data_IF_875241001864
#
_entry.id   IF_875241001864
#
_cell.length_a   1.000
_cell.length_b   1.000
_cell.length_c   1.000
_cell.angle_alpha   90.00
_cell.angle_beta   90.00
_cell.angle_gamma   90.00
#
_symmetry.space_group_name_H-M   'P 1'
#
loop_
_entity.id
_entity.type
_entity.pdbx_description
1 polymer ?
#
# COMPACT_ATOMS: atom_id res chain seq x y z
N UNK A 1 23.19 -35.04 -23.25
CA UNK A 1 22.49 -33.48 -22.27
C UNK A 1 21.89 -33.24 -23.38
N UNK A 2 20.31 -33.19 -23.44
CA UNK A 2 19.52 -32.66 -24.65
C UNK A 2 19.31 -31.57 -24.30
N UNK A 3 19.79 -29.97 -25.05
CA UNK A 3 19.75 -28.83 -24.93
C UNK A 3 18.67 -28.17 -26.09
N UNK A 4 17.47 -29.21 -25.30
CA UNK A 4 16.18 -28.46 -26.34
C UNK A 4 16.14 -26.73 -25.98
N UNK A 5 16.50 -26.44 -27.52
CA UNK A 5 16.04 -24.89 -27.50
C UNK A 5 14.66 -24.86 -27.57
N UNK A 6 14.36 -23.47 -26.84
CA UNK A 6 12.77 -23.41 -26.75
C UNK A 6 12.19 -23.16 -27.69
N UNK A 7 10.58 -23.33 -27.71
CA UNK A 7 9.70 -22.99 -28.81
C UNK A 7 9.76 -21.58 -29.23
N UNK A 8 9.55 -21.25 -30.45
CA UNK A 8 8.90 -19.36 -30.73
C UNK A 8 8.08 -19.47 -29.62
N UNK A 9 6.88 -20.27 -29.52
CA UNK A 9 5.76 -20.32 -28.87
C UNK A 9 6.08 -19.93 -27.61
N UNK A 10 6.99 -20.78 -27.01
CA UNK A 10 7.37 -20.51 -25.43
C UNK A 10 8.25 -19.05 -25.09
N UNK A 11 8.75 -18.89 -26.08
CA UNK A 11 9.71 -17.50 -25.96
C UNK A 11 8.66 -16.39 -25.97
N UNK A 12 7.41 -16.46 -27.16
CA UNK A 12 7.06 -15.25 -26.84
C UNK A 12 5.98 -15.35 -25.93
N UNK A 13 5.39 -15.99 -24.80
CA UNK A 13 4.56 -17.08 -24.28
C UNK A 13 5.16 -15.63 -22.85
N UNK A 14 6.65 -16.34 -22.56
CA UNK A 14 7.71 -16.25 -21.47
C UNK A 14 7.57 -14.34 -21.47
N UNK A 15 8.45 -13.65 -22.94
CA UNK A 15 8.05 -12.53 -23.52
C UNK A 15 7.01 -11.33 -23.17
N UNK A 16 5.58 -12.32 -22.96
CA UNK A 16 3.89 -11.51 -22.92
C UNK A 16 4.21 -11.48 -21.20
N UNK A 17 4.75 -12.79 -20.63
CA UNK A 17 4.09 -12.51 -19.10
C UNK A 17 5.07 -11.68 -18.20
N UNK A 18 6.59 -11.16 -18.90
CA UNK A 18 7.26 -10.52 -18.45
C UNK A 18 6.62 -8.88 -18.95
N UNK A 19 6.51 -8.84 -19.66
CA UNK A 19 5.89 -7.28 -20.63
C UNK A 19 4.45 -6.80 -19.62
N UNK A 20 3.90 -8.06 -19.11
CA UNK A 20 2.37 -7.72 -18.07
C UNK A 20 3.02 -7.70 -17.03
N UNK A 21 3.89 -8.32 -16.24
CA UNK A 21 4.61 -8.12 -14.90
C UNK A 21 5.17 -6.99 -14.61
N UNK A 22 6.01 -6.32 -15.92
CA UNK A 22 6.12 -4.73 -15.92
C UNK A 22 5.57 -3.80 -16.13
N UNK A 23 4.57 -3.88 -17.05
CA UNK A 23 3.29 -3.12 -16.84
C UNK A 23 2.51 -2.83 -15.56
N UNK A 24 2.20 -4.08 -15.08
CA UNK A 24 1.78 -3.87 -13.79
C UNK A 24 2.31 -3.11 -12.56
N UNK A 25 3.75 -3.30 -12.19
CA UNK A 25 4.62 -2.79 -11.50
C UNK A 25 4.80 -0.98 -11.62
N UNK A 26 4.67 -0.93 -13.31
CA UNK A 26 4.69 0.43 -13.70
C UNK A 26 3.28 0.93 -13.05
N UNK A 27 2.14 0.54 -13.32
CA UNK A 27 1.11 1.37 -12.86
C UNK A 27 0.63 0.82 -11.73
N UNK A 28 1.54 0.13 -10.78
CA UNK A 28 1.10 0.18 -9.08
C UNK A 28 2.41 0.94 -8.42
N UNK A 29 3.01 1.31 -9.32
CA UNK A 29 4.20 2.12 -8.42
C UNK A 29 3.32 3.58 -8.57
N UNK A 30 3.29 4.43 -7.05
CA UNK A 30 3.06 5.54 -6.66
C UNK A 30 4.54 6.76 -7.70
N UNK A 31 4.26 6.76 -8.89
CA UNK A 31 5.22 7.56 -9.07
C UNK A 31 4.15 8.67 -9.92
N UNK A 32 4.86 9.57 -10.33
CA UNK A 32 3.75 10.70 -11.23
C UNK A 32 3.63 10.31 -12.93
N UNK A 33 2.64 10.31 -13.34
CA UNK A 33 2.33 10.02 -14.35
C UNK A 33 3.58 10.00 -15.65
N UNK A 34 3.35 11.18 -15.85
CA UNK A 34 5.10 11.77 -16.81
C UNK A 34 6.14 10.86 -16.72
N UNK A 35 6.49 10.50 -15.38
CA UNK A 35 7.74 9.52 -15.38
C UNK A 35 7.07 8.13 -15.58
N UNK A 36 5.99 7.69 -15.31
CA UNK A 36 5.52 6.42 -15.84
C UNK A 36 5.33 6.74 -17.62
N UNK A 37 4.83 7.67 -18.21
CA UNK A 37 4.81 7.65 -19.41
C UNK A 37 6.73 7.79 -20.41
N UNK A 38 7.51 8.30 -19.75
CA UNK A 38 9.29 8.18 -19.83
C UNK A 38 9.33 6.64 -19.95
N UNK A 39 9.25 5.87 -18.64
CA UNK A 39 9.13 4.74 -19.10
C UNK A 39 8.78 4.08 -20.06
N UNK A 40 7.32 4.05 -19.98
CA UNK A 40 6.84 3.22 -21.17
C UNK A 40 7.47 3.45 -22.44
N UNK A 41 8.15 4.26 -22.94
CA UNK A 41 8.80 5.36 -23.85
C UNK A 41 10.39 4.26 -24.05
N UNK A 42 11.01 4.22 -22.65
CA UNK A 42 12.17 3.86 -22.40
C UNK A 42 12.23 2.48 -22.45
N UNK A 43 11.81 1.92 -21.75
CA UNK A 43 11.58 0.15 -21.75
C UNK A 43 11.92 -0.55 -23.17
N UNK A 44 11.38 -0.37 -24.24
CA UNK A 44 11.73 -0.90 -25.52
C UNK A 44 13.02 -0.96 -26.08
N UNK A 45 13.95 0.43 -25.95
CA UNK A 45 15.16 0.78 -26.15
C UNK A 45 15.97 -0.35 -25.04
N UNK A 46 15.98 -0.54 -23.88
CA UNK A 46 16.28 -1.27 -23.03
C UNK A 46 16.56 -2.57 -23.37
N UNK A 47 18.19 -3.03 -22.61
CA UNK A 47 18.43 -4.51 -22.78
C UNK A 47 17.54 -5.38 -22.06
N UNK A 48 17.61 -6.54 -21.71
CA UNK A 48 16.96 -7.09 -21.07
C UNK A 48 17.39 -7.25 -19.34
N UNK A 49 19.00 -7.23 -19.54
CA UNK A 49 19.45 -6.94 -17.88
C UNK A 49 18.71 -5.65 -17.69
N UNK A 50 19.09 -4.45 -18.27
CA UNK A 50 18.00 -2.77 -17.69
C UNK A 50 17.15 -3.15 -17.37
N UNK A 51 16.08 -4.49 -18.41
CA UNK A 51 14.33 -4.57 -17.77
C UNK A 51 14.02 -5.42 -16.68
N UNK A 52 15.12 -6.30 -16.54
CA UNK A 52 15.40 -6.36 -15.08
C UNK A 52 15.91 -6.14 -13.55
N UNK A 53 16.64 -5.53 -13.80
CA UNK A 53 17.22 -4.33 -13.10
C UNK A 53 16.55 -3.20 -12.81
N UNK A 54 15.36 -2.60 -13.56
CA UNK A 54 14.13 -2.14 -13.22
C UNK A 54 12.89 -2.55 -12.82
N UNK A 55 12.33 -3.64 -13.03
CA UNK A 55 11.42 -4.61 -12.51
C UNK A 55 11.60 -5.01 -10.72
N UNK A 56 13.16 -5.31 -10.80
CA UNK A 56 13.34 -5.32 -9.51
C UNK A 56 13.46 -4.36 -8.45
N UNK A 57 13.91 -3.04 -9.34
CA UNK A 57 13.14 -1.71 -8.06
C UNK A 57 12.49 -1.20 -7.98
N UNK A 58 11.48 -1.74 -9.12
CA UNK A 58 9.49 -1.18 -8.79
C UNK A 58 9.33 -2.33 -7.90
N UNK A 59 9.37 -3.38 -7.90
CA UNK A 59 9.01 -4.34 -6.84
C UNK A 59 8.92 -4.11 -5.45
N UNK A 60 10.91 -3.60 -5.39
CA UNK A 60 11.29 -3.23 -3.65
C UNK A 60 10.20 -1.83 -3.67
N UNK A 61 9.99 -0.80 -4.66
CA UNK A 61 9.35 0.58 -4.25
C UNK A 61 7.77 0.25 -4.14
N UNK A 62 7.27 -0.58 -4.69
CA UNK A 62 6.00 -1.30 -4.34
C UNK A 62 5.48 -1.84 -3.52
N UNK A 63 6.42 -2.88 -2.87
CA UNK A 63 6.42 -3.63 -1.68
C UNK A 63 6.53 -2.25 -0.34
N UNK A 64 7.67 -1.73 -0.68
CA UNK A 64 7.71 -1.02 0.38
C UNK A 64 6.88 0.15 0.83
N UNK A 65 6.33 0.68 -0.27
CA UNK A 65 5.34 1.17 -0.32
C UNK A 65 3.93 1.01 0.64
N UNK A 66 3.48 -0.09 -0.31
CA UNK A 66 2.39 -1.24 0.75
C UNK A 66 2.69 -1.40 1.98
N UNK A 67 3.95 -1.62 2.84
CA UNK A 67 4.13 -1.83 3.83
C UNK A 67 4.34 -0.29 4.66
N UNK A 68 4.44 0.49 4.19
CA UNK A 68 4.35 2.28 4.67
C UNK A 68 2.78 2.32 4.98
N UNK A 69 1.80 2.26 3.91
CA UNK A 69 0.58 2.78 3.87
C UNK A 69 0.03 1.51 5.13
N UNK A 70 0.37 0.76 4.98
CA UNK A 70 -0.56 -0.43 6.27
C UNK A 70 0.07 0.00 7.86
N UNK A 71 1.15 0.94 7.84
CA UNK A 71 1.81 0.73 8.87
C UNK A 71 0.84 2.10 9.32
N UNK A 72 0.86 3.34 8.55
CA UNK A 72 0.19 4.77 8.50
C UNK A 72 -1.06 4.48 9.08
N UNK A 73 -1.82 3.58 8.38
CA UNK A 73 -3.68 3.04 8.73
C UNK A 73 -3.56 2.17 10.28
N UNK A 74 -2.49 1.83 10.57
CA UNK A 74 -2.96 1.60 11.78
C UNK A 74 -2.65 2.01 12.59
N UNK A 75 -1.82 3.09 12.74
CA UNK A 75 -1.57 3.98 13.42
C UNK A 75 -2.39 5.33 13.66
N UNK A 76 -3.16 5.46 12.69
CA UNK A 76 -4.64 6.12 12.59
C UNK A 76 -5.80 5.49 13.50
N UNK A 77 -5.51 4.33 13.33
CA UNK A 77 -6.92 2.92 13.66
C UNK A 77 -6.50 3.26 15.62
N UNK A 78 -5.27 3.38 16.00
CA UNK A 78 -5.00 3.40 17.19
C UNK A 78 -5.03 4.95 18.02
N UNK A 79 -4.80 5.45 16.99
CA UNK A 79 -5.60 7.18 17.57
C UNK A 79 -6.79 7.12 17.34
N UNK A 80 -7.76 6.57 16.48
CA UNK A 80 -8.95 7.07 16.39
C UNK A 80 -9.31 6.30 17.88
N UNK A 81 -9.15 4.76 18.45
CA UNK A 81 -9.47 3.95 19.99
C UNK A 81 -9.02 4.58 21.26
N UNK A 82 -7.81 5.53 20.85
CA UNK A 82 -7.79 6.06 22.27
C UNK A 82 -8.65 7.26 22.10
N UNK A 83 -8.89 8.13 21.04
CA UNK A 83 -9.68 9.33 21.09
C UNK A 83 -11.13 8.82 21.56
N UNK A 84 -11.73 7.73 20.87
CA UNK A 84 -13.12 7.09 22.01
C UNK A 84 -12.85 6.50 23.25
N UNK A 85 -11.84 6.00 23.34
CA UNK A 85 -11.94 5.60 24.80
C UNK A 85 -11.84 6.90 25.86
N UNK A 86 -10.92 7.69 25.62
CA UNK A 86 -11.09 9.45 26.75
C UNK A 86 -12.84 10.01 26.18
N UNK A 87 -13.14 9.92 25.34
CA UNK A 87 -14.36 10.69 25.31
C UNK A 87 -15.58 9.64 25.63
N UNK A 88 -15.26 8.35 25.72
CA UNK A 88 -16.09 7.13 26.79
C UNK A 88 -16.29 7.89 28.20
N UNK A 89 -14.56 7.51 28.44
CA UNK A 89 -14.44 8.37 30.00
C UNK A 89 -14.88 9.69 30.42
N UNK A 90 -14.86 10.62 29.72
CA UNK A 90 -15.18 12.10 29.68
C UNK A 90 -16.82 11.89 29.91
N UNK A 91 -17.40 11.12 29.37
CA UNK A 91 -18.88 10.62 28.94
C UNK A 91 -19.55 10.26 30.45
N UNK A 92 -18.32 8.75 30.63
CA UNK A 92 -19.15 8.48 31.29
C UNK A 92 -18.72 9.21 32.90
N UNK A 93 -17.47 9.95 33.20
CA UNK A 93 -17.38 11.41 34.33
C UNK A 93 -18.41 12.04 34.62
N UNK A 94 -19.11 12.70 33.34
CA UNK A 94 -19.98 13.82 33.40
C UNK A 94 -21.19 13.11 33.90
N UNK A 95 -21.66 12.38 33.36
CA UNK A 95 -22.62 11.31 34.03
C UNK A 95 -23.05 11.30 35.22
N UNK A 96 -21.41 10.92 35.61
CA UNK A 96 -21.73 10.78 37.36
C UNK A 96 -21.82 11.74 37.99
N UNK A 97 -21.30 13.25 37.50
CA UNK A 97 -21.25 14.63 38.24
C UNK A 97 -22.27 14.99 37.59
N UNK A 98 -23.75 14.34 37.39
CA UNK A 98 -24.99 14.48 36.59
C UNK A 98 -25.72 14.17 38.12
N UNK A 99 -25.65 12.91 38.10
CA UNK A 99 -26.07 12.18 39.15
C UNK A 99 -25.96 12.63 40.16
N UNK A 100 -24.87 12.99 41.01
CA UNK A 100 -24.45 13.56 42.29
C UNK A 100 -24.90 14.87 42.41
N UNK A 101 -25.05 15.56 41.37
CA UNK A 101 -26.07 16.72 41.55
C UNK A 101 -27.77 16.88 41.55
N UNK A 102 -27.99 15.58 41.35
CA UNK A 102 -29.26 15.40 41.37
C UNK A 102 -29.49 14.75 42.70
N UNK A 103 -28.62 14.00 42.85
CA UNK A 103 -29.41 13.67 44.35
C UNK A 103 -29.18 14.14 45.26
N UNK A 104 -28.20 15.15 45.41
CA UNK A 104 -27.97 16.56 46.26
C UNK A 104 -29.15 17.36 46.31
N UNK A 105 -30.02 17.49 44.99
CA UNK A 105 -31.02 18.36 45.00
C UNK A 105 -32.19 17.78 45.36
N UNK A 106 -32.35 16.31 45.58
CA UNK A 106 -33.51 15.30 45.88
C UNK A 106 -33.28 15.31 48.36
N UNK A 107 -32.01 15.40 48.24
CA UNK A 107 -31.65 15.66 49.22
C UNK A 107 -31.76 16.42 50.60
N UNK A 108 -31.78 17.87 49.84
CA UNK A 108 -31.15 19.00 50.62
C UNK A 108 -33.20 19.67 50.33
#
# INVERSE_FOLDING_TARGET
>A
MSSTTPSVEEVERDLRQFGERLAFLLAAADIPSDVKDAWVTLVPKMTLEQIDRLSGILERYVKGAVATDVRSFREEIEKLKEKQRTSLAAAAQTALDEMDAVEKQIQG
#
